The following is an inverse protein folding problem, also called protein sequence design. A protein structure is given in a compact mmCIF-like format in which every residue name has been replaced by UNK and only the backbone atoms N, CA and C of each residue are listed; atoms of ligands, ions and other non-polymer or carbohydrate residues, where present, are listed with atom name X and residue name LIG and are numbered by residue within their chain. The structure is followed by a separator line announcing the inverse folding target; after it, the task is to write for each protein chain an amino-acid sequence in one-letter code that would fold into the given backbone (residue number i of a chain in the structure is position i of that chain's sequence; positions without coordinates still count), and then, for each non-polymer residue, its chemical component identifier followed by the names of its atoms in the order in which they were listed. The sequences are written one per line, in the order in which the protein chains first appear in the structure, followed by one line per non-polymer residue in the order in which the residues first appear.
data_IF_023364332672
#
_entry.id   IF_023364332672
#
_cell.length_a   1.000
_cell.length_b   1.000
_cell.length_c   1.000
_cell.angle_alpha   90.00
_cell.angle_beta   90.00
_cell.angle_gamma   90.00
#
_symmetry.space_group_name_H-M   'P 1'
#
loop_
_entity.id
_entity.type
_entity.pdbx_description
1 polymer ?
#
# COMPACT_ATOMS: atom_id res chain seq x y z
N UNK A 1 -25.24 -7.40 -16.11
CA UNK A 1 -25.27 -7.85 -14.73
C UNK A 1 -24.70 -9.43 -14.87
N UNK A 2 -23.31 -9.26 -14.68
CA UNK A 2 -22.38 -10.57 -15.08
C UNK A 2 -22.99 -11.83 -14.01
N UNK A 3 -23.64 -13.05 -14.79
CA UNK A 3 -24.35 -14.43 -14.40
C UNK A 3 -23.13 -15.89 -14.67
N UNK A 4 -22.88 -16.09 -13.52
CA UNK A 4 -22.07 -17.36 -13.40
C UNK A 4 -22.60 -18.35 -14.11
N UNK A 5 -22.13 -18.76 -15.35
CA UNK A 5 -22.62 -20.31 -15.82
C UNK A 5 -22.73 -21.62 -15.67
N UNK A 6 -21.50 -21.71 -15.00
CA UNK A 6 -20.61 -22.83 -14.80
C UNK A 6 -19.09 -23.09 -14.79
N UNK A 7 -18.69 -24.15 -13.77
CA UNK A 7 -17.61 -24.44 -13.92
C UNK A 7 -16.99 -25.57 -14.17
N UNK A 8 -15.86 -25.37 -14.76
CA UNK A 8 -15.52 -26.32 -16.06
C UNK A 8 -13.79 -26.47 -15.93
N UNK A 9 -12.98 -27.38 -16.11
CA UNK A 9 -11.36 -27.42 -16.85
C UNK A 9 -11.43 -27.32 -18.23
N UNK A 10 -11.02 -26.63 -18.43
CA UNK A 10 -10.62 -26.10 -20.68
C UNK A 10 -9.02 -26.16 -20.54
N UNK A 11 -8.58 -26.81 -21.76
CA UNK A 11 -7.06 -26.62 -22.30
C UNK A 11 -6.55 -24.97 -22.18
N UNK A 12 -5.40 -25.14 -21.72
CA UNK A 12 -4.64 -23.54 -21.64
C UNK A 12 -4.78 -22.82 -22.69
N UNK A 13 -4.79 -24.05 -23.51
CA UNK A 13 -4.49 -23.21 -25.35
C UNK A 13 -5.94 -22.40 -26.01
N UNK A 14 -7.15 -22.70 -24.85
CA UNK A 14 -8.50 -22.14 -25.16
C UNK A 14 -8.81 -20.67 -24.45
N UNK A 15 -8.07 -20.24 -23.48
CA UNK A 15 -7.80 -19.39 -22.94
C UNK A 15 -7.46 -17.86 -23.76
N UNK A 16 -8.35 -16.98 -24.20
CA UNK A 16 -7.60 -16.10 -25.06
C UNK A 16 -7.37 -14.62 -24.07
N UNK A 17 -6.20 -14.21 -23.73
CA UNK A 17 -5.78 -13.06 -22.72
C UNK A 17 -6.08 -11.91 -23.88
N UNK A 18 -6.61 -10.45 -22.98
CA UNK A 18 -7.26 -9.49 -23.52
C UNK A 18 -6.31 -8.47 -22.91
N UNK A 19 -5.65 -7.97 -23.66
CA UNK A 19 -4.69 -6.79 -23.15
C UNK A 19 -5.17 -5.61 -22.09
N UNK A 20 -6.37 -4.82 -22.62
CA UNK A 20 -7.11 -4.08 -21.94
C UNK A 20 -7.13 -4.31 -20.45
N UNK A 21 -7.48 -6.03 -19.96
CA UNK A 21 -7.64 -6.53 -18.82
C UNK A 21 -6.32 -6.57 -17.94
N UNK A 22 -5.55 -7.31 -18.93
CA UNK A 22 -4.21 -7.58 -18.72
C UNK A 22 -3.24 -6.42 -17.64
N UNK A 23 -3.46 -5.45 -18.66
CA UNK A 23 -2.85 -4.08 -17.74
C UNK A 23 -3.59 -3.71 -16.90
N UNK A 24 -4.67 -3.93 -16.83
CA UNK A 24 -6.01 -3.03 -15.76
C UNK A 24 -5.71 -3.30 -14.51
N UNK A 25 -5.21 -4.31 -13.48
CA UNK A 25 -4.59 -4.37 -12.33
C UNK A 25 -3.68 -4.17 -11.72
N UNK A 26 -2.91 -3.40 -10.71
CA UNK A 26 -1.61 -3.66 -10.71
C UNK A 26 -0.68 -4.76 -9.96
N UNK A 27 0.30 -4.78 -10.28
CA UNK A 27 1.31 -6.16 -10.11
C UNK A 27 1.13 -7.01 -9.02
N UNK A 28 1.25 -8.05 -8.75
CA UNK A 28 0.76 -9.04 -7.58
C UNK A 28 2.04 -8.95 -6.83
N UNK A 29 2.40 -8.54 -5.70
CA UNK A 29 3.99 -8.79 -5.15
C UNK A 29 4.11 -10.51 -4.44
N UNK A 30 3.14 -11.12 -4.46
CA UNK A 30 3.13 -12.37 -4.07
C UNK A 30 3.13 -13.45 -5.09
N UNK A 31 3.86 -13.06 -6.15
CA UNK A 31 4.17 -14.16 -7.46
C UNK A 31 4.50 -15.11 -7.00
N UNK A 32 6.03 -15.40 -6.19
CA UNK A 32 6.29 -16.38 -6.21
C UNK A 32 6.02 -17.38 -4.97
N UNK A 33 5.51 -16.74 -4.04
CA UNK A 33 4.15 -17.77 -2.87
C UNK A 33 2.80 -18.14 -3.99
N UNK A 34 2.32 -17.69 -5.11
CA UNK A 34 1.20 -17.94 -5.70
C UNK A 34 1.81 -19.47 -6.42
N UNK A 35 2.94 -19.22 -7.22
CA UNK A 35 3.51 -20.16 -8.09
C UNK A 35 3.94 -21.55 -7.28
N UNK A 36 4.83 -21.01 -6.17
CA UNK A 36 4.62 -22.59 -4.77
C UNK A 36 3.38 -23.17 -4.72
N UNK A 37 2.32 -22.76 -4.34
CA UNK A 37 0.85 -22.89 -4.07
C UNK A 37 0.62 -23.81 -5.40
N UNK A 38 0.29 -23.28 -6.63
CA UNK A 38 -0.22 -23.57 -7.50
C UNK A 38 0.44 -25.17 -8.00
N UNK A 39 2.17 -24.94 -7.60
CA UNK A 39 2.98 -26.38 -8.23
C UNK A 39 2.52 -27.33 -7.38
N UNK A 40 1.85 -26.70 -5.62
CA UNK A 40 2.15 -28.18 -4.46
C UNK A 40 0.63 -28.53 -4.87
N UNK A 41 -0.44 -27.89 -4.88
CA UNK A 41 -1.93 -28.03 -4.42
C UNK A 41 -2.49 -27.56 -6.03
N UNK A 42 -2.19 -27.46 -7.07
CA UNK A 42 -3.08 -27.07 -8.23
C UNK A 42 -3.31 -25.78 -7.88
N UNK A 43 -4.81 -25.32 -9.38
CA UNK A 43 -5.23 -24.02 -9.20
C UNK A 43 -6.56 -23.99 -8.11
N UNK A 44 -6.93 -24.08 -7.31
CA UNK A 44 -7.53 -24.20 -5.73
C UNK A 44 -8.92 -23.16 -7.04
N UNK A 45 -8.69 -21.65 -6.70
CA UNK A 45 -9.44 -20.57 -7.14
C UNK A 45 -9.36 -20.70 -9.16
N UNK A 46 -10.53 -20.86 -9.48
CA UNK A 46 -10.35 -20.56 -10.76
C UNK A 46 -10.05 -19.68 -11.61
N UNK A 47 -9.55 -19.73 -12.98
CA UNK A 47 -10.06 -18.27 -13.44
C UNK A 47 -11.30 -17.99 -14.07
N UNK A 48 -11.29 -16.96 -14.57
CA UNK A 48 -12.32 -16.23 -14.45
C UNK A 48 -12.81 -15.22 -15.70
N UNK A 49 -13.39 -16.42 -16.93
CA UNK A 49 -13.71 -15.92 -18.39
C UNK A 49 -14.99 -16.12 -18.28
N UNK A 50 -15.16 -14.86 -19.83
CA UNK A 50 -16.37 -14.74 -20.10
C UNK A 50 -17.06 -15.91 -21.30
N UNK A 51 -18.35 -16.23 -21.50
CA UNK A 51 -18.69 -16.93 -22.32
C UNK A 51 -17.82 -17.47 -23.99
N UNK A 52 -16.72 -16.51 -24.54
CA UNK A 52 -16.14 -16.82 -25.61
C UNK A 52 -14.50 -17.00 -24.92
N UNK A 53 -14.77 -17.32 -23.77
CA UNK A 53 -13.06 -17.72 -23.56
C UNK A 53 -11.85 -16.46 -23.15
N UNK A 54 -12.78 -15.77 -23.23
CA UNK A 54 -11.77 -14.37 -23.01
C UNK A 54 -11.56 -14.01 -21.45
N UNK A 55 -10.00 -14.02 -20.85
CA UNK A 55 -10.00 -13.71 -19.82
C UNK A 55 -10.21 -12.36 -18.67
N UNK A 56 -11.27 -12.75 -18.23
CA UNK A 56 -11.04 -11.57 -17.31
C UNK A 56 -10.39 -11.02 -16.33
N UNK A 57 -10.04 -12.38 -15.27
CA UNK A 57 -9.84 -12.08 -14.20
C UNK A 57 -8.64 -14.03 -13.92
N UNK A 58 -7.38 -13.35 -13.71
CA UNK A 58 -6.74 -14.36 -13.35
C UNK A 58 -5.34 -14.46 -13.90
N UNK A 59 -4.72 -13.55 -15.09
CA UNK A 59 -3.58 -13.74 -15.65
C UNK A 59 -2.25 -14.15 -14.88
N UNK A 60 -2.14 -13.96 -13.49
CA UNK A 60 -1.03 -13.93 -12.53
C UNK A 60 -0.86 -15.91 -12.61
N UNK A 61 -2.70 -16.45 -12.72
CA UNK A 61 -1.91 -18.01 -12.58
C UNK A 61 -2.74 -18.32 -13.77
N UNK A 62 -2.92 -18.00 -15.01
CA UNK A 62 -2.36 -18.48 -15.85
C UNK A 62 -0.90 -18.02 -16.28
N UNK A 63 -0.71 -17.49 -16.22
CA UNK A 63 1.46 -16.98 -16.61
C UNK A 63 2.13 -18.12 -15.69
N UNK A 64 1.69 -18.55 -14.48
CA UNK A 64 2.43 -19.57 -13.57
C UNK A 64 1.89 -20.71 -13.97
N UNK A 65 0.90 -20.86 -14.73
CA UNK A 65 0.29 -22.20 -15.39
C UNK A 65 0.67 -22.62 -16.49
N UNK A 66 1.09 -21.63 -17.39
CA UNK A 66 2.14 -22.31 -18.65
C UNK A 66 3.62 -22.17 -17.86
N UNK A 67 3.97 -21.54 -17.07
CA UNK A 67 5.50 -21.78 -16.83
C UNK A 67 5.73 -23.21 -15.85
N UNK A 68 4.71 -23.78 -15.27
CA UNK A 68 4.46 -25.34 -14.72
C UNK A 68 4.15 -26.44 -15.96
N UNK A 69 3.87 -25.56 -17.11
CA UNK A 69 3.47 -26.70 -18.27
C UNK A 69 1.85 -27.55 -17.70
N UNK A 70 1.09 -26.91 -16.51
CA UNK A 70 -0.26 -27.20 -16.72
C UNK A 70 -1.00 -27.47 -18.40
N UNK A 71 -1.82 -28.33 -18.53
CA UNK A 71 -2.23 -27.98 -19.82
C UNK A 71 -3.80 -28.07 -19.35
N UNK A 72 -4.08 -28.03 -18.69
CA UNK A 72 -6.14 -27.84 -17.86
C UNK A 72 -5.78 -27.14 -17.23
N UNK A 73 -6.74 -25.91 -17.17
CA UNK A 73 -6.88 -25.39 -16.04
C UNK A 73 -8.40 -25.11 -15.70
N UNK A 74 -8.63 -24.77 -14.53
CA UNK A 74 -10.22 -24.59 -14.09
C UNK A 74 -10.65 -23.28 -14.08
N UNK A 75 -11.54 -23.59 -15.05
CA UNK A 75 -12.40 -21.85 -15.10
C UNK A 75 -13.49 -21.59 -15.02
N UNK A 76 -14.30 -20.58 -14.37
CA UNK A 76 -15.60 -20.12 -13.65
C UNK A 76 -15.68 -18.93 -15.52
N UNK A 77 -16.85 -19.69 -15.72
CA UNK A 77 -17.46 -18.65 -17.37
C UNK A 77 -18.79 -18.12 -16.47
N UNK A 78 -18.62 -17.13 -16.98
CA UNK A 78 -19.78 -15.77 -16.90
C UNK A 78 -20.17 -15.77 -18.47
N UNK A 79 -21.42 -15.16 -18.25
CA UNK A 79 -22.16 -14.76 -19.59
C UNK A 79 -22.56 -13.45 -18.87
N UNK A 80 -21.62 -12.63 -19.78
CA UNK A 80 -21.56 -10.86 -19.87
C UNK A 80 -22.02 -10.62 -21.35
N UNK A 81 -23.00 -9.08 -20.76
CA UNK A 81 -23.82 -9.01 -21.63
C UNK A 81 -23.33 -7.89 -22.54
N UNK A 82 -21.84 -7.48 -21.64
CA UNK A 82 -21.25 -6.10 -22.51
C UNK A 82 -19.63 -5.88 -21.69
N UNK A 83 -18.91 -5.18 -22.37
CA UNK A 83 -17.43 -4.34 -21.79
C UNK A 83 -17.56 -3.85 -20.73
N UNK A 84 -18.64 -2.97 -20.49
CA UNK A 84 -19.09 -2.77 -18.61
C UNK A 84 -19.37 -3.59 -18.04
N UNK A 85 -20.03 -4.87 -18.12
CA UNK A 85 -20.10 -6.01 -17.31
C UNK A 85 -19.15 -6.85 -17.14
N UNK A 86 -18.19 -6.94 -17.85
CA UNK A 86 -16.93 -7.70 -17.66
C UNK A 86 -16.04 -6.57 -17.04
N UNK A 87 -15.86 -5.65 -16.70
CA UNK A 87 -15.51 -4.26 -15.72
C UNK A 87 -15.58 -4.98 -14.44
N UNK A 88 -17.03 -4.62 -14.43
CA UNK A 88 -17.95 -5.01 -12.91
C UNK A 88 -17.52 -6.40 -12.46
N UNK A 89 -17.37 -7.63 -13.56
CA UNK A 89 -16.91 -8.60 -13.34
C UNK A 89 -15.22 -8.44 -12.18
N UNK A 90 -14.49 -8.01 -12.91
CA UNK A 90 -13.04 -7.80 -12.89
C UNK A 90 -12.87 -7.18 -11.39
N UNK A 91 -13.49 -5.73 -11.38
CA UNK A 91 -13.35 -5.18 -10.43
C UNK A 91 -14.10 -6.23 -8.81
N UNK A 92 -15.00 -6.21 -8.98
CA UNK A 92 -15.70 -7.64 -7.70
C UNK A 92 -14.85 -8.58 -7.24
N UNK A 93 -14.11 -9.22 -8.60
CA UNK A 93 -13.47 -10.40 -7.93
C UNK A 93 -11.92 -10.12 -7.50
N UNK A 94 -11.35 -9.03 -8.00
CA UNK A 94 -9.99 -8.47 -7.44
C UNK A 94 -10.16 -8.14 -6.22
N UNK A 95 -11.48 -7.46 -5.75
CA UNK A 95 -12.06 -6.58 -4.39
C UNK A 95 -12.08 -7.97 -3.41
N UNK A 96 -12.53 -9.42 -4.32
CA UNK A 96 -12.80 -10.32 -3.10
C UNK A 96 -11.63 -10.95 -2.84
N UNK A 97 -10.94 -11.61 -3.99
CA UNK A 97 -9.73 -12.81 -4.31
C UNK A 97 -8.55 -11.88 -3.94
N UNK A 98 -8.16 -10.32 -3.88
CA UNK A 98 -6.77 -9.35 -3.73
C UNK A 98 -6.93 -8.73 -2.42
N UNK A 99 -5.59 -8.93 -1.78
CA UNK A 99 -5.38 -7.97 -0.49
C UNK A 99 -5.02 -6.77 -0.74
N UNK A 100 -6.09 -6.00 -1.26
CA UNK A 100 -5.85 -4.54 -1.94
C UNK A 100 -5.90 -3.65 -0.89
N UNK A 101 -5.14 -2.71 -0.76
CA UNK A 101 -4.88 -1.53 -0.14
C UNK A 101 -6.54 -0.52 -0.25
N UNK A 102 -7.02 0.55 0.13
CA UNK A 102 -8.22 1.32 -0.03
C UNK A 102 -7.92 2.11 -1.04
N UNK A 103 -6.74 2.39 -1.29
CA UNK A 103 -5.98 3.14 -2.52
C UNK A 103 -6.28 2.28 -3.64
N UNK A 104 -5.76 1.35 -3.53
CA UNK A 104 -5.72 0.41 -4.82
C UNK A 104 -6.80 0.10 -5.18
N UNK A 105 -7.66 -0.35 -4.08
CA UNK A 105 -8.82 -0.57 -4.59
C UNK A 105 -10.13 0.76 -5.23
N UNK A 106 -10.10 2.08 -4.59
CA UNK A 106 -10.33 3.03 -5.50
C UNK A 106 -9.86 3.41 -6.77
N UNK A 107 -8.33 3.31 -7.29
CA UNK A 107 -7.76 2.90 -8.67
C UNK A 107 -8.55 2.29 -9.11
N UNK A 108 -8.55 0.89 -8.86
CA UNK A 108 -9.30 -0.13 -9.48
C UNK A 108 -10.61 0.05 -9.62
N UNK A 109 -11.55 0.70 -9.09
CA UNK A 109 -12.86 1.05 -9.18
C UNK A 109 -12.78 2.44 -10.24
N UNK A 110 -12.12 3.46 -10.14
CA UNK A 110 -12.38 4.24 -10.36
C UNK A 110 -11.32 4.31 -11.83
N UNK A 111 -10.69 3.69 -12.46
CA UNK A 111 -10.15 3.13 -14.02
C UNK A 111 -11.35 2.28 -14.72
N UNK A 112 -12.42 1.71 -13.77
CA UNK A 112 -13.54 0.72 -14.24
C UNK A 112 -14.08 1.89 -14.65
N UNK A 113 -14.66 2.98 -13.69
CA UNK A 113 -16.11 4.05 -14.49
C UNK A 113 -15.17 4.57 -15.81
N UNK A 114 -14.27 4.98 -15.47
CA UNK A 114 -13.22 5.99 -16.88
C UNK A 114 -13.83 5.16 -18.38
N UNK A 115 -13.70 3.64 -17.96
CA UNK A 115 -13.51 2.81 -19.31
C UNK A 115 -15.23 2.48 -19.38
N UNK A 116 -15.76 2.30 -18.89
CA UNK A 116 -17.10 2.23 -18.50
C UNK A 116 -17.74 3.73 -19.47
N UNK A 117 -17.42 4.52 -18.95
CA UNK A 117 -17.66 6.49 -19.59
C UNK A 117 -17.22 6.29 -20.65
N UNK A 118 -16.00 6.01 -21.15
CA UNK A 118 -15.49 5.89 -22.57
C UNK A 118 -16.43 5.28 -23.72
N UNK A 119 -16.60 3.97 -23.09
CA UNK A 119 -17.91 3.30 -24.14
C UNK A 119 -18.94 3.77 -23.95
N UNK A 120 -19.49 4.44 -23.03
CA UNK A 120 -20.97 5.05 -23.16
C UNK A 120 -20.91 6.33 -24.16
N UNK A 121 -20.30 7.09 -24.09
CA UNK A 121 -19.69 7.60 -25.31
C UNK A 121 -19.38 7.24 -26.36
N UNK A 122 -18.93 6.70 -26.86
CA UNK A 122 -18.57 5.87 -28.11
C UNK A 122 -19.58 5.40 -28.62
N UNK A 123 -20.22 4.68 -27.95
CA UNK A 123 -21.91 4.28 -28.83
C UNK A 123 -22.97 5.40 -28.56
N UNK A 124 -22.74 6.66 -28.14
CA UNK A 124 -23.90 7.76 -28.55
C UNK A 124 -23.08 8.74 -29.55
N UNK A 125 -21.64 8.83 -30.01
CA UNK A 125 -21.17 9.49 -30.78
C UNK A 125 -20.99 8.49 -31.88
N UNK A 126 -21.84 7.08 -32.27
CA UNK A 126 -22.31 6.42 -33.32
C UNK A 126 -23.89 6.23 -33.56
N UNK A 127 -24.51 6.91 -32.65
CA UNK A 127 -26.08 7.45 -33.24
C UNK A 127 -26.57 8.27 -33.77
N UNK A 128 -25.54 9.65 -33.05
CA UNK A 128 -25.35 10.74 -33.38
C UNK A 128 -25.12 11.82 -34.41
N UNK A 129 -25.53 11.54 -35.52
CA UNK A 129 -24.81 12.67 -36.81
C UNK A 129 -25.71 14.29 -36.20
N UNK A 130 -24.93 14.74 -35.96
CA UNK A 130 -25.82 16.60 -34.81
C UNK A 130 -26.08 17.39 -35.40
N UNK A 131 -27.78 17.63 -35.82
CA UNK A 131 -28.21 19.39 -36.15
C UNK A 131 -27.67 20.10 -34.80
N UNK A 132 -26.91 20.65 -34.97
CA UNK A 132 -26.96 21.71 -33.64
C UNK A 132 -27.94 22.57 -33.55
N UNK A 133 -28.95 22.57 -32.64
CA UNK A 133 -29.54 24.04 -31.96
C UNK A 133 -28.92 24.79 -30.95
N UNK A 134 -28.63 25.59 -31.07
CA UNK A 134 -28.01 26.24 -29.87
C UNK A 134 -29.60 27.06 -29.32
N UNK A 135 -29.24 27.26 -28.02
CA UNK A 135 -29.35 28.37 -27.01
C UNK A 135 -28.89 28.37 -26.10
N UNK A 136 -28.51 29.59 -26.16
CA UNK A 136 -28.12 30.51 -25.28
C UNK A 136 -28.57 30.69 -23.53
N UNK A 137 -27.99 31.09 -22.26
CA UNK A 137 -28.14 31.55 -21.52
C UNK A 137 -26.82 31.83 -20.94
N UNK A 138 -26.92 33.69 -20.20
CA UNK A 138 -26.01 34.15 -20.00
C UNK A 138 -25.24 34.05 -18.25
N UNK A 139 -24.27 33.77 -17.77
CA UNK A 139 -23.70 33.81 -16.47
C UNK A 139 -22.48 33.04 -16.43
N UNK A 140 -21.69 34.19 -15.90
CA UNK A 140 -20.29 34.16 -15.80
C UNK A 140 -19.23 33.80 -16.44
N UNK A 141 -18.12 34.27 -16.63
CA UNK A 141 -17.17 33.61 -17.68
C UNK A 141 -15.86 33.27 -17.42
N UNK A 142 -16.38 31.55 -17.16
CA UNK A 142 -15.31 30.86 -17.25
C UNK A 142 -15.46 30.40 -18.72
N UNK A 143 -13.98 29.91 -19.76
CA UNK A 143 -14.14 29.60 -20.87
C UNK A 143 -15.19 28.47 -21.05
N UNK A 144 -15.62 28.07 -22.36
CA UNK A 144 -16.81 27.09 -22.09
C UNK A 144 -15.94 25.74 -22.07
N UNK A 145 -14.58 25.86 -22.25
CA UNK A 145 -13.85 24.05 -22.43
C UNK A 145 -13.71 24.21 -20.36
N UNK A 146 -13.37 25.54 -20.30
CA UNK A 146 -13.12 25.00 -18.11
C UNK A 146 -14.53 24.50 -17.68
N UNK A 147 -15.04 25.37 -17.64
CA UNK A 147 -16.74 24.53 -17.27
C UNK A 147 -17.06 23.25 -17.82
N UNK A 148 -16.64 22.85 -18.94
CA UNK A 148 -17.01 21.04 -19.62
C UNK A 148 -15.92 20.42 -18.55
N UNK A 149 -14.69 20.60 -18.29
CA UNK A 149 -13.78 19.93 -17.58
C UNK A 149 -14.22 19.68 -16.02
N UNK A 150 -14.70 21.08 -15.91
CA UNK A 150 -15.21 20.96 -14.17
C UNK A 150 -16.03 20.00 -13.66
N UNK A 151 -17.35 19.87 -15.37
CA UNK A 151 -18.50 19.02 -15.02
C UNK A 151 -18.06 17.49 -15.27
N UNK A 152 -17.10 17.28 -16.01
CA UNK A 152 -16.39 15.43 -16.49
C UNK A 152 -15.98 14.84 -15.14
N UNK A 153 -15.10 16.25 -14.48
CA UNK A 153 -14.54 15.78 -12.92
C UNK A 153 -15.83 15.62 -12.00
N UNK A 154 -16.33 16.38 -11.76
CA UNK A 154 -17.46 15.97 -10.59
C UNK A 154 -18.33 14.59 -11.42
N UNK A 155 -19.20 14.87 -12.05
CA UNK A 155 -20.11 13.41 -12.97
C UNK A 155 -19.02 12.04 -12.67
N UNK A 156 -17.32 11.97 -12.79
CA UNK A 156 -16.39 10.95 -12.64
C UNK A 156 -16.64 10.82 -10.85
N UNK A 157 -15.98 11.74 -10.30
CA UNK A 157 -16.20 11.76 -8.86
C UNK A 157 -17.61 11.12 -8.56
N UNK A 158 -18.65 11.35 -8.73
CA UNK A 158 -19.73 11.18 -8.22
C UNK A 158 -20.03 9.37 -8.07
N UNK A 159 -19.67 9.06 -9.96
CA UNK A 159 -20.17 7.84 -10.19
C UNK A 159 -19.14 6.85 -9.29
N UNK A 160 -17.61 7.36 -8.99
CA UNK A 160 -17.15 6.89 -8.53
C UNK A 160 -17.28 6.17 -6.93
N UNK A 161 -17.84 7.33 -6.40
CA UNK A 161 -18.38 7.68 -4.81
C UNK A 161 -19.48 6.11 -5.06
N UNK A 162 -20.65 6.52 -5.91
CA UNK A 162 -21.28 5.39 -5.65
C UNK A 162 -21.17 3.77 -6.44
N UNK A 163 -20.28 3.74 -7.31
CA UNK A 163 -19.32 2.12 -7.50
C UNK A 163 -18.57 1.95 -5.90
N UNK A 164 -18.01 2.91 -5.28
CA UNK A 164 -17.34 2.30 -3.69
C UNK A 164 -18.44 2.26 -2.69
N UNK A 165 -19.41 2.76 -2.77
CA UNK A 165 -20.37 2.52 -1.72
C UNK A 165 -20.77 0.76 -2.34
N UNK A 166 -21.68 0.55 -3.77
CA UNK A 166 -21.99 -0.43 -4.22
C UNK A 166 -20.99 -1.87 -3.67
N UNK A 167 -19.59 -1.52 -3.71
CA UNK A 167 -18.53 -2.59 -3.36
C UNK A 167 -18.27 -2.49 -1.29
N UNK A 168 -18.61 -1.95 -0.90
CA UNK A 168 -18.83 -1.33 0.62
C UNK A 168 -17.07 -0.76 0.62
N UNK A 169 -16.21 0.14 -0.09
CA UNK A 169 -15.28 0.43 -0.10
C UNK A 169 -15.34 1.63 0.95
N UNK A 170 -14.20 1.38 1.96
CA UNK A 170 -15.00 2.77 2.60
C UNK A 170 -13.74 3.68 2.50
N UNK A 171 -13.90 4.95 1.91
CA UNK A 171 -13.62 5.79 1.64
C UNK A 171 -13.88 7.48 2.07
N UNK A 172 -13.15 8.07 2.13
CA UNK A 172 -13.97 9.68 2.42
C UNK A 172 -14.20 10.28 1.58
N UNK A 173 -15.09 11.25 1.69
CA UNK A 173 -15.03 12.23 0.40
C UNK A 173 -13.98 13.24 0.49
N UNK A 174 -13.27 13.27 0.75
CA UNK A 174 -11.41 14.33 1.44
C UNK A 174 -10.90 13.59 0.53
N UNK A 175 -10.52 12.35 0.77
CA UNK A 175 -9.82 11.76 0.05
C UNK A 175 -10.22 11.31 -1.09
N UNK A 176 -11.36 10.78 -1.59
CA UNK A 176 -11.19 10.84 -2.95
C UNK A 176 -11.89 12.33 -3.86
N UNK A 177 -11.28 13.09 -3.01
CA UNK A 177 -11.20 14.63 -3.98
C UNK A 177 -9.72 15.05 -3.97
N UNK A 178 -9.14 14.39 -3.35
CA UNK A 178 -8.18 14.61 -3.39
C UNK A 178 -7.29 13.46 -4.60
N UNK A 179 -7.35 12.10 -4.26
CA UNK A 179 -6.93 11.53 -5.56
C UNK A 179 -7.13 11.37 -6.55
N UNK A 180 -8.39 12.27 -6.83
CA UNK A 180 -9.01 12.66 -8.21
C UNK A 180 -8.16 13.76 -8.97
N UNK A 181 -8.11 14.61 -7.88
CA UNK A 181 -7.29 16.30 -8.34
C UNK A 181 -5.85 15.65 -8.19
N UNK A 182 -5.61 14.53 -7.43
CA UNK A 182 -4.10 14.26 -7.93
C UNK A 182 -3.88 13.51 -9.29
N UNK A 183 -4.57 12.87 -9.42
CA UNK A 183 -4.52 11.66 -10.99
C UNK A 183 -5.02 12.34 -11.78
N UNK A 184 -5.62 13.38 -11.72
CA UNK A 184 -5.75 14.32 -13.03
C UNK A 184 -4.47 15.46 -13.22
N UNK A 185 -3.86 16.07 -12.23
CA UNK A 185 -3.07 16.96 -12.30
C UNK A 185 -1.37 16.62 -11.63
N UNK A 186 -1.27 15.76 -11.31
CA UNK A 186 -0.34 15.20 -11.20
C UNK A 186 -0.07 13.34 -11.05
N UNK A 187 -0.20 12.99 -12.26
CA UNK A 187 -0.24 11.44 -12.37
C UNK A 187 0.63 10.31 -11.87
N UNK A 188 2.11 11.23 -11.89
CA UNK A 188 2.83 10.58 -11.44
C UNK A 188 3.47 10.01 -9.55
N UNK A 189 2.25 11.53 -9.07
CA UNK A 189 2.31 11.14 -7.99
C UNK A 189 1.39 9.54 -7.07
N UNK A 190 0.39 9.68 -7.82
CA UNK A 190 -1.22 8.45 -7.60
C UNK A 190 0.42 6.76 -7.91
N UNK A 191 1.26 6.59 -8.41
CA UNK A 191 2.03 5.61 -8.06
C UNK A 191 2.80 5.20 -6.75
N UNK A 192 3.18 6.69 -5.99
CA UNK A 192 3.93 6.23 -4.79
C UNK A 192 2.67 6.14 -4.26
N UNK A 193 1.28 6.60 -4.04
CA UNK A 193 0.00 6.57 -3.43
C UNK A 193 -0.27 4.89 -3.39
N UNK A 194 -0.03 3.70 -4.45
CA UNK A 194 -0.74 2.62 -5.12
C UNK A 194 0.45 1.62 -4.52
N UNK A 195 1.42 1.97 -4.21
CA UNK A 195 3.05 1.29 -3.84
C UNK A 195 2.72 1.67 -2.08
N UNK A 196 1.63 2.22 -1.99
CA UNK A 196 1.53 2.87 0.10
C UNK A 196 2.78 3.83 0.41
N UNK A 197 3.95 4.11 -0.32
CA UNK A 197 4.72 4.85 0.25
C UNK A 197 4.42 6.40 0.66
N UNK A 198 3.03 6.28 0.76
CA UNK A 198 2.39 8.15 0.99
C UNK A 198 0.92 7.48 0.85
N UNK A 199 0.38 8.40 1.96
CA UNK A 199 -0.90 8.61 2.00
C UNK A 199 -1.55 9.67 1.29
N UNK A 200 -3.07 9.21 0.71
CA UNK A 200 -3.80 10.46 -0.19
C UNK A 200 -3.42 11.53 0.07
N UNK A 201 -3.91 11.71 1.73
CA UNK A 201 -3.62 12.97 1.89
C UNK A 201 -2.41 14.27 2.19
N UNK A 202 -1.27 13.19 2.63
CA UNK A 202 0.11 13.54 2.48
C UNK A 202 0.32 14.21 1.09
N UNK A 203 0.00 13.38 -0.02
CA UNK A 203 0.19 13.68 -1.84
C UNK A 203 -0.61 14.63 -2.06
N UNK A 204 -1.91 15.09 -1.78
CA UNK A 204 -1.95 15.93 -1.67
C UNK A 204 -1.69 17.35 -1.64
N UNK A 205 -1.20 17.16 -0.31
CA UNK A 205 -0.14 18.87 0.52
C UNK A 205 0.89 18.65 -0.47
N UNK A 206 1.44 17.61 -0.96
CA UNK A 206 2.62 17.55 -1.30
C UNK A 206 2.53 18.05 -2.88
N UNK A 207 1.25 18.13 -3.39
CA UNK A 207 1.02 18.41 -4.72
C UNK A 207 0.68 19.86 -4.42
N UNK A 208 -0.14 20.29 -3.65
CA UNK A 208 -0.36 21.71 -3.50
C UNK A 208 0.40 22.63 -2.97
N UNK A 209 1.68 22.25 -2.38
CA UNK A 209 2.72 23.24 -2.01
C UNK A 209 3.59 23.31 -3.00
N UNK A 210 3.79 21.79 -3.93
CA UNK A 210 4.77 22.08 -5.29
C UNK A 210 4.12 23.17 -6.24
N UNK A 211 3.29 22.86 -6.28
CA UNK A 211 2.57 23.78 -7.47
C UNK A 211 2.23 24.96 -6.64
N UNK A 212 2.06 25.28 -5.69
CA UNK A 212 2.26 26.55 -5.44
C UNK A 212 3.62 27.64 -5.14
N UNK A 213 4.71 26.47 -5.34
CA UNK A 213 5.36 26.86 -5.54
C UNK A 213 6.60 27.17 -7.00
N UNK A 214 5.52 26.22 -8.14
CA UNK A 214 6.11 26.30 -9.27
C UNK A 214 6.63 25.10 -9.61
N UNK A 215 6.76 24.22 -8.73
CA UNK A 215 7.95 23.16 -8.78
C UNK A 215 7.59 21.63 -9.21
N UNK A 216 5.92 21.25 -9.47
CA UNK A 216 5.78 20.43 -9.46
C UNK A 216 6.30 19.30 -10.66
N UNK A 217 6.85 20.09 -12.13
CA UNK A 217 7.14 19.39 -13.06
C UNK A 217 8.60 19.46 -12.89
N UNK A 218 9.09 20.16 -12.03
CA UNK A 218 10.52 19.74 -11.86
C UNK A 218 10.60 18.77 -11.09
N UNK A 219 10.12 18.73 -9.89
CA UNK A 219 10.04 17.55 -9.12
C UNK A 219 9.70 16.19 -9.40
N UNK A 220 9.12 16.19 -10.92
CA UNK A 220 8.11 15.09 -11.23
C UNK A 220 9.69 14.52 -12.52
N UNK A 221 10.86 15.32 -12.56
CA UNK A 221 12.06 15.09 -13.62
C UNK A 221 12.75 14.67 -12.41
N UNK A 222 12.54 14.29 -11.63
CA UNK A 222 14.02 14.36 -10.71
C UNK A 222 13.83 12.81 -10.69
N UNK A 223 15.51 12.31 -10.58
CA UNK A 223 16.04 11.05 -10.75
C UNK A 223 14.79 10.36 -9.89
N UNK A 224 14.45 8.63 -10.36
CA UNK A 224 13.37 8.25 -9.32
C UNK A 224 13.84 7.56 -8.02
N UNK A 225 15.19 7.43 -7.52
CA UNK A 225 15.94 7.26 -6.04
C UNK A 225 15.86 8.75 -5.28
N UNK A 226 16.44 9.97 -6.12
CA UNK A 226 16.23 11.34 -5.53
C UNK A 226 14.88 11.61 -5.22
N UNK A 227 13.89 11.31 -6.39
CA UNK A 227 12.37 11.76 -6.41
C UNK A 227 11.85 11.04 -4.79
N UNK A 228 12.30 9.68 -4.93
CA UNK A 228 11.73 9.02 -3.69
C UNK A 228 11.88 9.59 -2.19
N UNK A 229 13.08 9.73 -2.22
CA UNK A 229 13.77 9.86 -0.77
C UNK A 229 13.40 11.57 -0.30
N UNK A 230 12.62 12.59 -1.72
CA UNK A 230 12.54 13.52 -1.22
C UNK A 230 11.03 13.66 -0.72
N UNK A 231 10.17 13.02 -1.48
CA UNK A 231 8.32 12.27 -0.55
C UNK A 231 8.86 11.52 0.21
N UNK A 232 9.69 10.76 0.81
CA UNK A 232 9.13 10.01 1.88
C UNK A 232 10.35 11.08 3.16
N UNK A 233 11.53 11.14 3.06
CA UNK A 233 12.14 11.15 4.69
C UNK A 233 12.69 12.80 4.04
N UNK A 234 12.48 13.46 2.93
CA UNK A 234 13.07 14.83 2.58
C UNK A 234 10.91 15.62 2.36
N UNK A 235 9.98 14.79 3.36
CA UNK A 235 8.85 15.44 2.66
C UNK A 235 8.51 17.17 3.34
N UNK A 236 9.33 17.20 4.35
CA UNK A 236 9.23 18.27 5.42
C UNK A 236 10.20 19.38 4.46
N UNK A 237 11.00 19.36 3.80
CA UNK A 237 11.50 20.60 3.02
C UNK A 237 10.56 21.33 1.78
N UNK A 238 9.77 20.02 1.29
CA UNK A 238 8.20 20.61 0.90
C UNK A 238 7.25 21.00 1.57
N UNK A 239 6.93 20.74 2.44
CA UNK A 239 5.90 21.23 3.67
C UNK A 239 6.00 22.22 4.35
N UNK A 240 7.74 22.90 4.70
CA UNK A 240 8.03 23.68 5.03
C UNK A 240 8.62 24.84 3.91
N UNK A 241 8.10 24.72 2.89
CA UNK A 241 7.96 25.72 1.83
C UNK A 241 9.22 26.40 1.20
N UNK A 242 10.69 24.91 1.60
CA UNK A 242 12.03 25.76 1.57
C UNK A 242 12.18 25.32 0.35
N UNK A 243 11.70 26.55 -0.73
CA UNK A 243 12.03 26.85 -2.18
C UNK A 243 13.29 27.07 -2.81
N UNK A 244 14.12 27.81 -1.23
CA UNK A 244 15.80 27.38 -1.72
C UNK A 244 16.52 26.25 -1.54
N UNK A 245 15.71 24.61 -0.80
CA UNK A 245 16.42 24.27 -0.92
C UNK A 245 16.13 23.15 -2.14
N UNK A 246 14.63 22.98 -2.57
CA UNK A 246 13.91 22.69 -3.60
C UNK A 246 14.89 23.24 -4.72
N UNK A 247 14.89 24.14 -4.86
CA UNK A 247 15.60 24.85 -6.45
C UNK A 247 17.01 24.49 -6.88
N UNK A 248 17.61 24.24 -5.69
CA UNK A 248 18.78 23.47 -5.18
C UNK A 248 18.66 22.27 -5.72
N UNK A 249 18.20 21.14 -5.30
CA UNK A 249 17.70 19.97 -5.54
C UNK A 249 17.60 19.60 -6.94
N UNK A 250 16.53 20.66 -7.49
CA UNK A 250 16.11 20.26 -8.95
C UNK A 250 16.96 20.56 -10.03
N UNK A 251 18.02 21.73 -9.98
CA UNK A 251 19.25 22.46 -10.75
C UNK A 251 20.21 20.84 -10.49
N UNK A 252 20.18 20.18 -9.52
CA UNK A 252 21.32 19.15 -9.45
C UNK A 252 22.54 19.48 -8.81
N UNK A 253 21.83 20.60 -8.21
CA UNK A 253 23.20 21.74 -7.20
C UNK A 253 23.50 20.59 -6.03
N UNK A 254 22.29 20.36 -5.43
CA UNK A 254 22.28 19.40 -3.85
C UNK A 254 21.54 18.22 -3.96
N UNK A 255 22.18 17.27 -3.34
CA UNK A 255 21.74 15.89 -3.13
C UNK A 255 20.43 15.74 -1.90
N UNK A 256 19.59 15.24 -2.04
CA UNK A 256 17.83 15.60 -1.28
C UNK A 256 18.35 15.19 -0.02
N UNK A 257 19.53 14.13 0.17
CA UNK A 257 20.38 13.93 1.48
C UNK A 257 20.92 14.77 1.94
N UNK A 258 21.64 15.68 1.32
CA UNK A 258 22.30 16.80 2.05
C UNK A 258 21.25 18.06 2.36
N UNK A 259 20.30 17.91 1.39
CA UNK A 259 19.17 18.90 1.67
C UNK A 259 18.86 18.85 3.38
N UNK A 260 18.26 17.27 3.64
CA UNK A 260 17.70 16.86 4.44
C UNK A 260 18.27 17.29 5.74
N UNK A 261 19.97 16.87 5.69
CA UNK A 261 20.70 17.22 6.87
C UNK A 261 20.72 18.65 7.18
N UNK A 262 20.87 19.67 5.89
CA UNK A 262 20.80 20.63 5.94
C UNK A 262 19.66 21.60 6.88
N UNK A 263 18.73 21.36 6.72
CA UNK A 263 17.48 21.37 6.95
C UNK A 263 17.30 20.89 8.98
N UNK A 264 17.89 20.13 8.96
CA UNK A 264 17.83 19.17 10.15
C UNK A 264 18.76 20.03 11.36
N UNK A 265 19.79 20.36 10.55
CA UNK A 265 20.79 21.50 11.48
C UNK A 265 20.62 22.73 11.90
N UNK A 266 20.26 22.85 10.77
CA UNK A 266 19.36 24.33 11.26
C UNK A 266 18.01 24.32 12.51
N UNK A 267 17.41 23.59 12.64
CA UNK A 267 16.31 23.29 13.50
C UNK A 267 17.10 23.13 14.38
N UNK A 268 17.96 22.34 14.52
CA UNK A 268 19.13 22.46 16.19
C UNK A 268 19.55 23.50 16.29
N UNK A 269 19.94 24.39 15.57
CA UNK A 269 20.69 25.90 15.70
C UNK A 269 19.55 26.89 15.96
N UNK A 270 18.57 26.66 14.97
CA UNK A 270 17.04 27.66 16.00
C UNK A 270 16.81 27.35 17.75
N UNK A 271 16.74 25.89 18.13
CA UNK A 271 16.51 25.53 19.16
C UNK A 271 17.73 25.95 20.77
N UNK A 272 19.01 26.11 19.57
CA UNK A 272 20.06 26.64 21.02
C UNK A 272 20.26 28.04 20.86
N UNK A 273 19.35 28.87 19.54
CA UNK A 273 19.44 30.44 19.91
C UNK A 273 18.27 30.91 20.76
N UNK A 274 17.32 29.97 21.24
CA UNK A 274 16.43 30.64 21.95
C UNK A 274 16.36 30.38 23.24
N UNK A 275 16.98 30.02 23.94
CA UNK A 275 17.12 30.29 25.55
C UNK A 275 17.93 31.02 26.21
N UNK A 276 17.26 31.84 27.04
CA UNK A 276 17.56 32.88 27.57
C UNK A 276 17.42 31.50 29.09
N UNK A 277 17.85 31.76 30.06
CA UNK A 277 18.42 30.50 31.12
C UNK A 277 17.28 30.84 31.93
N UNK A 278 16.35 29.56 31.72
CA UNK A 278 14.93 29.45 31.79
C UNK A 278 14.98 28.15 33.36
N UNK A 279 14.35 28.42 34.13
CA UNK A 279 14.00 27.60 35.38
C UNK A 279 13.51 26.43 35.33
N UNK A 280 13.61 25.08 36.14
CA UNK A 280 12.92 23.91 35.67
C UNK A 280 11.44 23.90 35.37
N UNK A 281 10.84 25.15 36.14
CA UNK A 281 9.95 24.88 36.14
C UNK A 281 8.81 26.04 34.74
N UNK A 282 9.64 26.74 34.33
CA UNK A 282 9.37 27.10 33.25
C UNK A 282 9.51 26.51 31.33
N UNK A 283 9.86 25.15 32.25
CA UNK A 283 10.52 24.34 30.93
C UNK A 283 9.22 23.13 31.13
N UNK A 284 8.52 22.31 32.30
CA UNK A 284 7.34 22.02 32.08
C UNK A 284 5.99 22.59 32.11
N UNK A 285 5.83 24.06 31.87
CA UNK A 285 4.49 24.72 31.20
C UNK A 285 4.75 24.48 29.84
N UNK A 286 6.13 24.28 29.19
CA UNK A 286 6.15 24.74 27.61
C UNK A 286 5.77 23.40 26.99
N UNK A 287 6.47 21.95 27.71
CA UNK A 287 5.53 21.47 27.34
C UNK A 287 3.91 21.03 27.49
N UNK A 288 3.41 21.21 28.06
CA UNK A 288 2.17 21.18 28.48
C UNK A 288 1.82 21.65 27.78
N UNK A 289 2.27 23.20 26.97
CA UNK A 289 1.53 24.01 26.14
C UNK A 289 1.32 23.79 24.63
N UNK A 290 2.29 22.71 24.48
CA UNK A 290 2.55 22.77 23.13
C UNK A 290 1.91 21.16 22.82
N UNK A 291 1.69 20.81 23.47
CA UNK A 291 0.61 19.02 23.57
C UNK A 291 -1.05 19.77 23.85
N UNK A 292 -1.14 20.60 24.16
CA UNK A 292 -2.70 21.50 23.99
C UNK A 292 -2.80 21.52 22.92
N UNK A 293 -1.97 22.16 21.74
CA UNK A 293 -2.39 22.91 20.36
C UNK A 293 -2.22 21.94 19.46
N UNK A 294 -2.17 20.77 19.73
CA UNK A 294 -1.49 19.47 18.66
C UNK A 294 -3.18 18.85 19.06
N UNK A 295 -4.12 19.07 19.85
CA UNK A 295 -5.09 18.02 20.12
C UNK A 295 -6.64 18.67 19.57
N UNK A 296 -6.51 19.47 17.91
CA UNK A 296 -7.86 19.72 17.46
C UNK A 296 -7.41 19.25 16.02
N UNK A 297 -6.90 18.06 16.12
CA UNK A 297 -6.94 17.48 14.63
C UNK A 297 -7.59 15.79 14.57
N UNK A 298 -8.98 15.89 14.00
CA UNK A 298 -9.85 14.52 14.44
C UNK A 298 -8.97 13.40 13.19
N UNK A 299 -8.54 12.55 13.76
CA UNK A 299 -8.74 11.05 13.52
C UNK A 299 -8.17 10.71 12.35
N UNK A 300 -6.76 10.85 11.45
CA UNK A 300 -6.13 9.61 10.73
C UNK A 300 -4.96 9.21 11.90
N UNK A 301 -5.08 8.25 12.49
CA UNK A 301 -3.80 7.05 12.93
C UNK A 301 -4.12 5.89 12.09
N UNK A 302 -2.90 5.98 11.06
CA UNK A 302 -2.50 4.83 10.95
C UNK A 302 -1.10 4.88 12.00
N UNK A 303 -1.30 3.64 12.58
CA UNK A 303 -0.49 3.39 13.77
C UNK A 303 0.72 3.26 13.57
N UNK A 304 1.37 4.45 14.07
CA UNK A 304 2.79 4.58 14.61
C UNK A 304 3.20 3.25 15.61
N UNK A 305 4.42 2.37 14.90
CA UNK A 305 5.03 1.51 15.83
C UNK A 305 6.49 2.25 15.21
N UNK A 306 7.52 2.54 16.20
CA UNK A 306 8.61 3.85 15.98
C UNK A 306 9.64 2.15 15.16
N UNK A 307 9.68 2.20 14.04
CA UNK A 307 10.55 0.75 13.14
C UNK A 307 12.21 2.01 13.31
N UNK A 308 13.46 1.51 13.72
CA UNK A 308 14.47 2.02 14.03
C UNK A 308 15.36 1.81 12.28
N UNK A 309 14.41 2.70 11.80
CA UNK A 309 15.29 3.33 10.26
C UNK A 309 16.39 3.90 10.22
N UNK A 310 16.80 4.85 11.07
CA UNK A 310 17.96 5.72 11.42
C UNK A 310 19.13 4.92 11.44
N UNK A 311 19.41 3.84 11.90
CA UNK A 311 20.49 3.02 12.01
C UNK A 311 21.06 1.89 10.39
N UNK A 312 20.19 1.45 9.83
CA UNK A 312 20.16 0.52 8.93
C UNK A 312 20.47 1.38 7.50
N UNK A 313 19.63 2.50 7.40
CA UNK A 313 20.23 3.31 6.23
C UNK A 313 21.71 4.03 6.36
N UNK A 314 22.41 4.31 7.13
CA UNK A 314 23.60 5.13 7.22
C UNK A 314 24.45 3.85 7.32
N UNK A 315 24.23 2.52 6.92
CA UNK A 315 24.54 1.49 6.78
C UNK A 315 25.12 1.05 5.27
N UNK A 316 23.41 1.03 4.75
CA UNK A 316 23.53 0.79 3.12
C UNK A 316 24.36 1.93 2.49
N UNK A 317 24.15 3.18 2.99
CA UNK A 317 25.18 4.26 2.15
C UNK A 317 26.46 4.13 2.44
N UNK A 318 27.01 3.61 3.89
CA UNK A 318 28.54 3.38 3.88
C UNK A 318 28.77 2.32 3.13
N UNK A 319 28.12 1.34 2.45
CA UNK A 319 28.06 -0.17 1.57
C UNK A 319 27.84 0.84 0.14
N UNK A 320 26.96 1.49 -0.28
CA UNK A 320 27.19 2.20 -1.24
C UNK A 320 28.29 3.17 -1.83
N UNK A 321 28.83 4.10 -0.90
CA UNK A 321 30.13 4.73 -1.08
C UNK A 321 31.14 3.86 -1.51
N UNK A 322 31.58 2.83 -0.51
CA UNK A 322 32.24 1.81 -0.81
C UNK A 322 32.60 0.92 -1.89
N UNK A 323 31.11 0.31 -2.57
CA UNK A 323 31.22 0.20 -3.87
C UNK A 323 31.03 0.84 -4.72
N UNK A 324 31.00 2.18 -4.61
CA UNK A 324 31.60 3.39 -5.56
C UNK A 324 33.24 3.42 -5.72
N UNK A 325 34.07 3.04 -4.86
CA UNK A 325 35.06 3.27 -4.48
C UNK A 325 36.03 2.20 -4.78
N UNK A 326 35.19 0.81 -4.92
CA UNK A 326 35.63 -0.26 -5.16
C UNK A 326 35.73 -0.10 -6.81
N UNK A 327 34.45 0.09 -7.20
CA UNK A 327 34.68 0.45 -8.93
C UNK A 327 35.14 1.20 -9.24
N UNK A 328 35.88 2.06 -9.22
CA UNK A 328 37.22 2.88 -9.32
C UNK A 328 38.25 2.64 -9.33
N UNK A 329 38.80 1.05 -9.02
CA UNK A 329 40.20 0.52 -8.86
C UNK A 329 39.87 -0.87 -9.22
N UNK A 330 40.37 -1.27 -10.70
CA UNK A 330 40.68 -2.19 -10.50
C UNK A 330 42.56 -2.05 -11.10
N UNK A 331 43.30 -2.74 -10.94
CA UNK A 331 43.66 -4.42 -10.59
C UNK A 331 44.78 -4.39 -10.07
N UNK A 332 45.79 -5.87 -9.50
CA UNK A 332 45.07 -6.98 -10.24
C UNK A 332 45.54 -8.05 -9.27
N UNK A 333 44.42 -8.83 -9.50
CA UNK A 333 44.85 -10.39 -8.95
C UNK A 333 44.73 -10.93 -7.34
N UNK A 334 43.54 -11.83 -7.28
CA UNK A 334 44.06 -12.73 -6.66
C UNK A 334 42.69 -13.76 -6.39
N UNK A 335 43.03 -15.60 -6.61
CA UNK A 335 41.71 -16.02 -7.73
C UNK A 335 40.84 -16.53 -5.68
N UNK A 336 39.60 -16.30 -5.90
CA UNK A 336 39.06 -16.94 -5.02
C UNK A 336 37.37 -17.23 -5.52
N UNK A 337 36.58 -18.07 -5.84
CA UNK A 337 35.24 -18.70 -6.24
C UNK A 337 34.17 -17.36 -5.58
N UNK A 338 33.90 -16.70 -6.92
CA UNK A 338 32.93 -15.35 -6.62
C UNK A 338 31.77 -15.53 -6.91
N UNK A 339 30.74 -15.65 -5.91
CA UNK A 339 29.31 -15.52 -5.56
C UNK A 339 28.95 -14.63 -6.11
N UNK A 340 27.78 -14.49 -6.93
CA UNK A 340 27.20 -13.58 -7.16
C UNK A 340 26.71 -12.69 -6.43
N UNK A 341 26.64 -11.35 -6.45
CA UNK A 341 26.00 -9.85 -5.33
C UNK A 341 24.44 -10.28 -4.92
N UNK A 342 23.86 -11.06 -5.94
CA UNK A 342 22.86 -11.50 -5.77
C UNK A 342 22.38 -13.05 -4.91
N UNK A 343 23.14 -13.43 -4.54
CA UNK A 343 23.22 -14.85 -4.07
C UNK A 343 23.83 -14.08 -2.33
N UNK A 344 24.41 -13.64 -2.23
CA UNK A 344 25.09 -12.97 -1.37
C UNK A 344 24.22 -11.95 -0.07
N UNK A 345 23.48 -11.45 -1.18
CA UNK A 345 21.95 -10.65 -0.49
C UNK A 345 20.74 -11.59 -0.33
N UNK A 346 20.86 -12.59 -0.91
CA UNK A 346 20.08 -13.32 -1.01
C UNK A 346 19.91 -14.12 0.43
N UNK A 347 21.31 -14.95 0.48
CA UNK A 347 21.78 -15.45 1.76
C UNK A 347 21.33 -14.06 3.00
N UNK A 348 22.00 -12.97 3.25
CA UNK A 348 21.72 -11.99 4.14
C UNK A 348 20.52 -12.24 4.60
N UNK A 349 19.96 -12.09 3.53
CA UNK A 349 18.03 -12.03 3.74
C UNK A 349 17.49 -13.37 4.81
N UNK A 350 18.42 -14.32 3.90
CA UNK A 350 17.95 -15.59 4.31
C UNK A 350 18.72 -15.64 6.53
N UNK A 351 19.77 -15.02 6.40
CA UNK A 351 20.18 -15.32 7.59
C UNK A 351 19.53 -14.43 8.54
N UNK A 352 19.16 -13.32 8.35
CA UNK A 352 18.33 -12.24 9.10
C UNK A 352 17.01 -12.63 9.56
N UNK A 353 16.32 -14.12 8.35
CA UNK A 353 15.04 -14.38 8.56
C UNK A 353 15.58 -15.80 9.49
N UNK A 354 16.37 -16.29 9.25
CA UNK A 354 16.79 -17.43 10.70
C UNK A 354 17.09 -17.73 11.86
N UNK A 355 17.73 -15.64 12.21
CA UNK A 355 18.01 -15.32 12.87
C UNK A 355 16.61 -14.81 13.82
N UNK A 356 15.78 -14.27 13.36
CA UNK A 356 14.35 -14.06 13.92
C UNK A 356 13.06 -14.88 14.00
N UNK A 357 13.26 -16.40 13.35
CA UNK A 357 12.95 -17.51 13.30
C UNK A 357 13.23 -18.45 15.12
N UNK A 358 14.77 -18.06 14.93
CA UNK A 358 15.33 -18.88 16.16
C UNK A 358 14.91 -17.81 17.25
N UNK A 359 15.17 -16.58 17.11
CA UNK A 359 14.15 -15.80 18.70
C UNK A 359 12.65 -16.24 18.82
N UNK A 360 12.17 -16.35 17.99
CA UNK A 360 10.50 -16.11 18.15
C UNK A 360 10.31 -18.32 18.46
N UNK A 361 11.20 -18.80 17.78
CA UNK A 361 11.59 -20.29 18.24
C UNK A 361 11.41 -20.68 20.32
N UNK A 362 12.64 -19.70 20.66
CA UNK A 362 13.38 -19.83 21.80
C UNK A 362 12.00 -19.33 22.90
N UNK A 363 11.19 -17.53 22.08
CA UNK A 363 10.08 -17.01 22.99
C UNK A 363 9.03 -17.87 22.87
N UNK A 364 8.35 -18.86 21.55
CA UNK A 364 7.60 -20.03 21.68
C UNK A 364 7.83 -20.50 22.88
N UNK A 365 9.07 -21.41 23.17
CA UNK A 365 9.18 -22.76 23.75
C UNK A 365 9.44 -22.01 25.09
N UNK A 366 9.58 -21.23 25.54
CA UNK A 366 9.77 -20.55 26.81
C UNK A 366 8.43 -20.40 27.28
N UNK A 367 7.24 -19.83 26.48
CA UNK A 367 6.30 -19.52 26.98
C UNK A 367 4.97 -20.94 26.99
N UNK A 368 5.59 -21.71 26.30
CA UNK A 368 4.95 -22.97 26.29
C UNK A 368 5.79 -24.40 26.39
N UNK A 369 5.82 -24.67 27.87
CA UNK A 369 6.72 -25.87 28.31
C UNK A 369 6.03 -27.33 27.58
N UNK A 370 4.67 -26.88 27.36
CA UNK A 370 4.53 -28.68 26.76
C UNK A 370 4.64 -28.92 25.63
N UNK A 371 4.30 -27.86 24.62
CA UNK A 371 5.47 -27.91 23.33
C UNK A 371 7.02 -28.10 23.15
N UNK A 372 7.44 -27.15 24.37
CA UNK A 372 9.01 -27.66 24.41
C UNK A 372 9.26 -28.85 24.60
N UNK A 373 8.40 -29.84 25.79
CA UNK A 373 9.00 -30.80 26.65
C UNK A 373 8.43 -32.30 24.95
N UNK A 374 7.30 -31.46 24.37
CA UNK A 374 7.07 -32.30 23.19
C UNK A 374 8.40 -32.74 22.15
N UNK A 375 8.96 -31.61 21.73
CA UNK A 375 10.44 -31.31 20.66
C UNK A 375 11.15 -31.99 21.91
N UNK A 376 11.66 -31.83 23.20
CA UNK A 376 12.68 -32.34 23.44
C UNK A 376 12.66 -33.89 23.73
N UNK A 377 11.10 -34.52 23.48
CA UNK A 377 11.14 -35.64 23.71
C UNK A 377 11.29 -36.38 21.98
N UNK A 378 11.03 -35.58 21.41
CA UNK A 378 11.41 -36.09 19.68
C UNK A 378 9.50 -36.22 18.93
N UNK A 379 8.94 -35.72 19.97
CA UNK A 379 7.27 -36.28 19.42
C UNK A 379 7.18 -35.39 18.26
N UNK A 380 7.65 -34.45 18.44
CA UNK A 380 7.34 -33.02 17.32
C UNK A 380 9.32 -32.97 16.81
N UNK A 381 9.09 -32.85 15.09
CA UNK A 381 9.82 -32.90 14.78
C UNK A 381 10.27 -31.12 14.38
N UNK A 382 11.56 -30.82 13.81
CA UNK A 382 12.11 -29.02 13.97
C UNK A 382 11.00 -28.64 12.58
N UNK A 383 10.38 -29.28 11.45
CA UNK A 383 9.26 -28.54 10.67
C UNK A 383 8.14 -28.26 11.44
N UNK A 384 7.61 -29.31 12.27
CA UNK A 384 6.37 -29.13 13.29
C UNK A 384 6.63 -27.95 14.17
N UNK A 385 7.59 -27.77 14.51
CA UNK A 385 7.86 -26.64 15.26
C UNK A 385 8.06 -25.16 14.43
N UNK A 386 8.38 -25.24 13.26
CA UNK A 386 8.66 -24.08 12.89
C UNK A 386 7.88 -23.34 12.39
N UNK A 387 6.32 -24.76 12.11
CA UNK A 387 4.83 -24.17 11.95
C UNK A 387 4.85 -23.94 12.78
N UNK A 388 4.65 -24.16 14.47
CA UNK A 388 3.97 -23.71 15.60
C UNK A 388 4.87 -22.29 15.83
N UNK A 389 5.95 -22.07 15.03
CA UNK A 389 6.03 -20.81 15.25
C UNK A 389 5.53 -19.43 14.65
N UNK A 390 5.13 -20.23 13.67
CA UNK A 390 4.59 -19.13 12.33
C UNK A 390 2.96 -19.10 12.81
N UNK A 391 2.46 -19.91 13.73
CA UNK A 391 1.40 -19.89 15.03
C UNK A 391 1.09 -18.94 16.00
N UNK A 392 2.45 -18.93 16.79
CA UNK A 392 2.98 -17.92 17.39
C UNK A 392 2.96 -16.45 16.82
N UNK A 393 3.76 -16.38 16.27
CA UNK A 393 3.67 -15.07 15.55
C UNK A 393 2.77 -14.40 15.03
N UNK A 394 1.60 -15.21 14.73
CA UNK A 394 0.43 -14.63 13.87
C UNK A 394 -0.69 -14.01 15.51
N UNK A 395 -0.28 -14.76 16.42
CA UNK A 395 -1.00 -14.59 17.37
C UNK A 395 -0.60 -13.24 18.50
N UNK A 396 0.90 -13.22 18.31
CA UNK A 396 1.43 -12.26 18.80
C UNK A 396 0.90 -10.82 17.69
N UNK A 397 0.85 -11.02 16.58
CA UNK A 397 0.56 -9.90 15.25
C UNK A 397 -0.55 -9.12 15.72
N UNK A 398 -1.89 -10.52 15.88
CA UNK A 398 -2.63 -10.24 16.28
C UNK A 398 -3.42 -9.60 17.78
N UNK A 399 -2.49 -9.96 18.94
CA UNK A 399 -2.52 -9.28 20.28
C UNK A 399 -1.85 -7.80 19.89
N UNK A 400 -1.11 -7.68 19.13
CA UNK A 400 -0.82 -6.02 18.32
C UNK A 400 -2.15 -5.34 18.21
N UNK A 401 -2.14 -6.17 16.92
CA UNK A 401 -3.54 -5.02 16.55
C UNK A 401 -5.19 -4.77 17.41
N UNK A 402 -5.00 -5.50 18.25
CA UNK A 402 -6.22 -5.12 19.34
C UNK A 402 -5.31 -4.31 20.09
N UNK A 403 -4.34 -4.18 20.54
CA UNK A 403 -3.59 -3.17 21.73
C UNK A 403 -3.98 -1.93 20.69
N UNK A 404 -3.46 -2.05 19.20
CA UNK A 404 -3.80 -1.12 18.55
C UNK A 404 -4.92 -0.22 18.68
N UNK A 405 -6.20 -1.01 18.27
CA UNK A 405 -7.38 -0.76 18.35
C UNK A 405 -8.04 -0.13 19.64
N UNK A 406 -7.28 -0.74 20.80
CA UNK A 406 -7.51 -0.07 22.05
C UNK A 406 -7.17 1.07 22.41
N UNK A 407 -5.75 1.45 21.66
CA UNK A 407 -5.16 2.67 21.98
C UNK A 407 -6.06 4.06 21.11
N UNK A 408 -6.59 3.43 19.65
CA UNK A 408 -7.25 4.17 18.98
C UNK A 408 -8.76 4.42 19.01
N UNK A 409 -9.19 3.75 20.24
CA UNK A 409 -10.50 3.55 20.34
C UNK A 409 -11.13 4.00 21.89
N UNK A 410 -10.76 2.56 22.16
CA UNK A 410 -11.51 3.00 23.53
C UNK A 410 -10.49 3.77 24.98
N UNK A 411 -9.12 3.89 24.29
CA UNK A 411 -8.20 4.57 24.92
C UNK A 411 -8.72 6.23 25.05
N UNK A 412 -8.93 7.16 24.36
CA UNK A 412 -9.45 8.29 23.72
C UNK A 412 -10.84 9.03 24.72
N UNK A 413 -11.71 7.97 24.81
CA UNK A 413 -12.82 7.65 25.56
C UNK A 413 -12.82 7.34 27.09
N UNK A 414 -12.15 6.92 27.55
CA UNK A 414 -11.94 6.28 28.81
C UNK A 414 -10.83 7.02 29.62
N UNK A 415 -9.54 7.58 29.00
CA UNK A 415 -8.59 8.46 29.68
C UNK A 415 -8.58 9.47 30.60
N UNK A 416 -9.97 10.35 30.23
CA UNK A 416 -10.57 11.15 31.01
C UNK A 416 -11.28 10.65 32.46
N UNK A 417 -11.07 9.57 32.36
CA UNK A 417 -12.00 9.12 33.58
C UNK A 417 -11.43 7.69 34.47
N UNK A 418 -9.99 7.23 33.80
CA UNK A 418 -9.17 5.93 34.06
C UNK A 418 -7.52 6.31 33.57
N UNK A 419 -6.84 5.92 34.81
CA UNK A 419 -5.61 6.27 34.84
C UNK A 419 -4.82 5.10 33.39
N UNK A 420 -3.59 4.95 33.15
CA UNK A 420 -2.86 3.96 32.55
C UNK A 420 -3.19 2.77 32.72
N UNK A 421 -2.95 2.63 34.30
CA UNK A 421 -2.86 1.55 34.69
C UNK A 421 -3.95 0.81 34.59
N UNK A 422 -4.90 1.58 35.08
CA UNK A 422 -6.47 0.78 35.24
C UNK A 422 -7.00 0.90 33.45
N UNK A 423 -6.47 1.35 32.74
CA UNK A 423 -7.05 1.52 31.17
C UNK A 423 -6.26 0.11 30.80
N UNK A 424 -4.82 -0.36 30.95
CA UNK A 424 -4.17 -1.56 31.17
C UNK A 424 -4.85 -2.79 31.48
N UNK A 425 -5.27 -2.36 32.73
CA UNK A 425 -5.92 -3.71 33.25
C UNK A 425 -7.45 -3.91 32.46
N UNK A 426 -8.21 -2.95 32.14
CA UNK A 426 -9.38 -3.10 31.72
C UNK A 426 -9.18 -3.36 30.22
N UNK A 427 -8.19 -3.41 29.46
CA UNK A 427 -7.76 -4.14 28.40
C UNK A 427 -7.71 -5.41 28.38
N UNK A 428 -6.71 -5.82 29.54
CA UNK A 428 -6.48 -7.41 29.61
C UNK A 428 -8.15 -7.98 29.88
N UNK A 429 -8.91 -7.48 30.65
CA UNK A 429 -10.77 -8.02 30.58
C UNK A 429 -11.15 -8.21 29.46
N UNK A 430 -10.54 -7.37 28.55
CA UNK A 430 -11.64 -7.01 27.42
C UNK A 430 -11.09 -8.68 26.62
N UNK A 431 -9.65 -8.32 26.99
CA UNK A 431 -9.20 -9.59 25.50
C UNK A 431 -9.71 -10.93 26.48
N UNK A 432 -9.26 -11.17 27.43
CA UNK A 432 -9.91 -12.12 28.29
C UNK A 432 -11.71 -12.67 28.44
N UNK A 433 -12.45 -11.64 28.20
CA UNK A 433 -13.54 -11.85 28.08
C UNK A 433 -13.82 -12.12 26.69
N UNK A 434 -13.23 -12.14 25.88
CA UNK A 434 -13.69 -12.33 24.90
C UNK A 434 -13.06 -13.69 23.72
N UNK A 435 -11.63 -13.46 24.38
CA UNK A 435 -10.80 -15.02 24.10
C UNK A 435 -11.50 -16.34 24.33
N UNK A 436 -11.69 -17.08 23.33
CA UNK A 436 -12.30 -18.30 23.16
C UNK A 436 -11.47 -19.23 21.97
N UNK A 437 -11.62 -20.20 22.54
CA UNK A 437 -10.99 -21.72 21.19
C UNK A 437 -12.14 -21.98 20.88
N UNK A 438 -12.78 -21.34 19.71
CA UNK A 438 -14.32 -21.52 18.91
C UNK A 438 -13.91 -22.66 18.39
N UNK A 439 -14.76 -23.56 18.65
CA UNK A 439 -14.79 -24.74 17.66
C UNK A 439 -14.73 -24.93 16.46
N UNK A 440 -14.18 -26.27 15.98
CA UNK A 440 -13.80 -25.78 14.12
C UNK A 440 -15.30 -25.95 13.17
N UNK A 441 -16.43 -26.41 14.13
CA UNK A 441 -17.78 -26.59 13.62
C UNK A 441 -17.96 -25.17 13.15
N UNK A 442 -18.01 -23.53 14.14
CA UNK A 442 -18.64 -22.51 13.62
C UNK A 442 -17.99 -21.97 12.58
N UNK A 443 -16.86 -22.27 12.21
CA UNK A 443 -16.08 -21.67 10.94
C UNK A 443 -16.42 -21.91 9.68
N UNK A 444 -17.75 -23.12 9.39
CA UNK A 444 -18.31 -23.87 8.27
C UNK A 444 -16.89 -24.64 7.20
N UNK A 445 -15.96 -24.63 7.93
CA UNK A 445 -15.13 -25.85 7.76
C UNK A 445 -15.79 -27.13 7.55
N UNK A 446 -16.47 -27.87 6.55
CA UNK A 446 -16.77 -29.45 6.40
C UNK A 446 -15.67 -30.08 6.23
N UNK A 447 -14.74 -31.44 6.65
CA UNK A 447 -13.99 -31.80 6.42
C UNK A 447 -13.42 -31.81 4.63
#
# INVERSE_FOLDING_TARGET
MSKLKEYKEIPIEEIKEVDEFKTFIPENNMYDKIKEDIAKNGIKVPLIVNQNYELINGYTRLKIARELGIKKVPVAVYETTDRADEYDLLVSTNLTQRQLSKAQALALIEKAVEEKTKILKKNQNSENNPKETKVERPGVQLSATESKKIQNLTDLRNAVKEELKKYNVKVDDRALDYYIRIKENAPWLTDYILKGKIGIKPAYSIYTKLQEMGLLEAVAKLPPYERNTLLTDGRKIILDERKDLLEEIVNHRMAVSQAINKLKTEEKLKRTKGSKPRTKEDLEEEEELEEEAESTEGEDSESDEEYDLVGEWKKANEEEEKEEEAKQQLTPQFNTEVHSPAEEITRINHEKWLQTVAKLKEEMLSNCPEIKQLYEEKKLDEEAILTMVEVWRNFQIAFKNLSINWHNVAEPLLSSHLNRQQLEELFYKFVKGNMRLYPKEEFGVVK
#
